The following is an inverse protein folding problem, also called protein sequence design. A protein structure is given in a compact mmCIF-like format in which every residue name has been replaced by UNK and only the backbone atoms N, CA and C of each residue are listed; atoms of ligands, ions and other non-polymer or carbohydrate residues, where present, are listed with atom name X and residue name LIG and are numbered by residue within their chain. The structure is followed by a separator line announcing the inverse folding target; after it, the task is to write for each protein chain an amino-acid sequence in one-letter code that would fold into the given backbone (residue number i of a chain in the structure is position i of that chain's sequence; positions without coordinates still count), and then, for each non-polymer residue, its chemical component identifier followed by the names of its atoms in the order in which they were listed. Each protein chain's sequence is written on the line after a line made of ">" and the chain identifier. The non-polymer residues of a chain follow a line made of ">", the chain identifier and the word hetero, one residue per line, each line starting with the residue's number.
data_IF_300895733462
#
_entry.id   IF_300895733462
#
_cell.length_a   1.000
_cell.length_b   1.000
_cell.length_c   1.000
_cell.angle_alpha   90.00
_cell.angle_beta   90.00
_cell.angle_gamma   90.00
#
_symmetry.space_group_name_H-M   'P 1'
#
loop_
_entity.id
_entity.type
_entity.pdbx_description
1 polymer ?
#
# COMPACT_ATOMS: atom_id res chain seq x y z
N UNK A 1 -16.48 4.63 5.33
CA UNK A 1 -15.52 5.31 4.85
C UNK A 1 -14.23 4.99 5.27
N UNK A 2 -13.69 3.88 5.28
CA UNK A 2 -12.53 3.63 5.94
C UNK A 2 -10.93 4.24 5.10
N UNK A 3 -9.86 4.08 5.91
CA UNK A 3 -8.90 5.25 4.95
C UNK A 3 -8.03 4.41 5.42
N UNK A 4 -6.58 4.32 4.99
CA UNK A 4 -5.39 3.46 4.59
C UNK A 4 -4.51 4.53 4.44
N UNK A 5 -3.12 3.80 4.61
CA UNK A 5 -1.83 4.72 4.61
C UNK A 5 -1.20 3.77 3.02
N UNK A 6 -0.99 4.49 1.74
CA UNK A 6 -0.43 3.90 1.00
C UNK A 6 1.00 4.90 0.32
N UNK A 7 2.06 3.64 0.41
CA UNK A 7 3.05 4.38 1.15
C UNK A 7 3.72 3.81 -0.10
N UNK A 8 4.36 4.77 -1.29
CA UNK A 8 5.30 5.17 -2.60
C UNK A 8 6.29 4.44 -1.97
N UNK A 9 7.22 3.22 -2.90
CA UNK A 9 8.54 2.80 -2.98
C UNK A 9 8.84 2.81 -3.97
N UNK A 10 9.48 3.54 -4.42
CA UNK A 10 10.13 3.93 -5.98
C UNK A 10 11.49 4.24 -5.57
N UNK A 11 12.67 3.58 -4.62
CA UNK A 11 14.16 3.99 -4.62
C UNK A 11 14.23 5.11 -4.72
N UNK A 12 13.29 6.13 -4.33
CA UNK A 12 13.40 7.25 -3.63
C UNK A 12 13.92 7.91 -2.66
N UNK A 13 14.85 8.82 -2.46
CA UNK A 13 15.56 9.51 -1.32
C UNK A 13 14.69 9.50 -0.18
N UNK A 14 13.11 10.12 -0.50
CA UNK A 14 12.29 10.63 0.07
C UNK A 14 11.02 9.46 0.18
N UNK A 15 10.96 8.68 0.95
CA UNK A 15 8.95 7.76 1.80
C UNK A 15 8.49 9.22 1.69
N UNK A 16 7.54 8.00 0.30
CA UNK A 16 5.88 8.84 0.17
C UNK A 16 4.61 8.21 0.61
N UNK A 17 4.14 8.84 1.98
CA UNK A 17 3.00 8.47 2.05
C UNK A 17 2.02 8.95 2.75
N UNK A 18 0.60 8.44 1.60
CA UNK A 18 -0.44 9.23 1.70
C UNK A 18 -1.53 8.04 2.24
N UNK A 19 -2.05 9.56 3.11
CA UNK A 19 -4.08 8.67 3.48
C UNK A 19 -4.72 9.08 2.68
N UNK A 20 -5.40 8.20 2.05
CA UNK A 20 -6.38 7.82 0.86
C UNK A 20 -7.35 6.76 1.12
N UNK A 21 -8.96 7.09 0.77
CA UNK A 21 -10.01 5.99 0.94
C UNK A 21 -9.60 4.65 0.00
N UNK A 22 -9.81 3.93 1.40
CA UNK A 22 -9.70 2.49 0.99
C UNK A 22 -10.33 2.24 -0.54
N UNK A 23 -11.98 2.64 -0.58
CA UNK A 23 -12.22 2.40 -2.09
C UNK A 23 -11.65 3.38 -3.01
N UNK A 24 -10.53 3.96 -2.90
CA UNK A 24 -9.59 4.46 -4.26
C UNK A 24 -8.36 3.74 -4.85
N UNK A 25 -8.29 2.68 -3.74
CA UNK A 25 -7.07 1.57 -3.83
C UNK A 25 -7.01 1.29 -5.72
N UNK A 26 -7.90 0.45 -6.12
CA UNK A 26 -8.11 -0.23 -7.27
C UNK A 26 -7.91 0.80 -8.41
N UNK A 27 -8.61 2.10 -8.20
CA UNK A 27 -8.07 2.89 -9.53
C UNK A 27 -6.66 3.45 -8.71
N UNK A 28 -6.42 3.76 -8.43
CA UNK A 28 -4.64 4.65 -8.58
C UNK A 28 -4.03 2.97 -8.53
N UNK A 29 -4.09 1.39 -8.49
CA UNK A 29 -3.17 1.07 -8.93
C UNK A 29 -3.64 0.81 -10.39
N UNK A 30 -4.62 0.68 -11.08
CA UNK A 30 -5.23 0.81 -12.35
C UNK A 30 -4.15 1.79 -13.07
N UNK A 31 -4.29 2.74 -12.86
CA UNK A 31 -3.44 4.12 -13.42
C UNK A 31 -1.88 4.30 -13.09
N UNK A 32 -1.21 4.21 -11.93
CA UNK A 32 -0.04 3.74 -11.68
C UNK A 32 0.15 2.41 -11.79
N UNK A 33 0.50 2.31 -13.13
CA UNK A 33 1.36 0.76 -13.44
C UNK A 33 3.03 0.74 -12.74
N UNK A 34 3.36 -0.22 -12.63
CA UNK A 34 5.04 0.14 -12.56
C UNK A 34 5.62 0.60 -11.60
N UNK A 35 5.19 0.61 -10.82
CA UNK A 35 5.54 1.59 -9.15
C UNK A 35 5.25 0.27 -8.06
N UNK A 36 6.41 0.73 -7.44
CA UNK A 36 5.95 -0.40 -5.90
C UNK A 36 5.76 0.37 -4.77
N UNK A 37 4.71 -0.09 -3.98
CA UNK A 37 3.51 0.63 -3.18
C UNK A 37 3.62 -0.73 -1.93
N UNK A 38 3.33 -0.17 -0.78
CA UNK A 38 2.52 -0.65 0.16
C UNK A 38 1.62 -0.03 1.21
N UNK A 39 0.30 -0.63 1.46
CA UNK A 39 -0.57 -0.26 2.26
C UNK A 39 -1.16 -1.03 3.55
N UNK A 40 -1.37 -0.33 4.48
CA UNK A 40 -1.58 -0.10 5.60
C UNK A 40 -2.62 0.05 6.46
N UNK A 41 -3.50 -0.31 7.26
CA UNK A 41 -4.01 0.50 8.26
C UNK A 41 -3.24 1.26 8.99
N UNK A 42 -4.15 2.81 9.90
CA UNK A 42 -3.79 3.72 10.48
C UNK A 42 -3.42 3.34 11.88
N UNK A 43 -3.73 1.65 12.41
CA UNK A 43 -3.17 1.47 13.69
C UNK A 43 -2.04 0.26 13.26
N UNK A 44 -1.64 0.48 12.12
CA UNK A 44 -0.59 -0.55 11.55
C UNK A 44 -0.53 -1.73 12.16
N UNK A 45 -1.63 -2.52 12.12
CA UNK A 45 -2.12 -3.74 12.40
C UNK A 45 -1.79 -4.89 11.54
N UNK A 46 -1.92 -4.38 9.95
CA UNK A 46 -1.73 -4.65 9.03
C UNK A 46 -0.73 -4.36 7.93
N UNK A 47 -0.58 -4.73 7.23
CA UNK A 47 0.21 -4.31 5.73
C UNK A 47 0.21 -5.43 4.91
N UNK A 48 -0.14 -4.98 3.53
CA UNK A 48 -0.50 -5.45 2.11
C UNK A 48 0.76 -4.75 1.32
N UNK A 49 1.56 -5.98 0.69
CA UNK A 49 2.39 -5.60 -0.84
C UNK A 49 2.10 -6.49 -1.78
N UNK A 50 2.51 -5.99 -2.95
CA UNK A 50 2.61 -6.98 -4.12
C UNK A 50 3.78 -6.93 -4.66
N UNK A 51 4.43 -8.77 -4.86
CA UNK A 51 5.87 -8.29 -5.05
C UNK A 51 6.30 -8.69 -6.62
N UNK A 52 7.55 -8.87 -6.84
CA UNK A 52 7.83 -8.63 -8.62
C UNK A 52 7.08 -9.91 -9.18
N UNK A 53 6.73 -11.06 -8.69
CA UNK A 53 6.17 -11.96 -9.24
C UNK A 53 4.14 -12.16 -9.28
N UNK A 54 3.81 -10.52 -8.58
CA UNK A 54 2.10 -10.59 -8.63
C UNK A 54 1.88 -11.07 -7.72
N UNK A 55 2.57 -11.72 -6.57
CA UNK A 55 1.81 -12.52 -5.67
C UNK A 55 1.43 -11.35 -4.23
N UNK A 56 0.26 -11.40 -3.60
CA UNK A 56 -0.11 -10.46 -2.37
C UNK A 56 0.82 -11.41 -1.18
N UNK A 57 1.29 -10.27 -0.66
CA UNK A 57 1.76 -10.91 0.73
C UNK A 57 0.92 -9.87 1.71
N UNK A 58 0.86 -10.38 2.75
CA UNK A 58 0.02 -9.69 3.79
C UNK A 58 1.00 -9.93 5.03
N UNK A 59 1.32 -9.00 5.76
CA UNK A 59 1.80 -8.85 7.25
C UNK A 59 0.54 -8.26 8.23
N UNK A 60 0.20 -9.17 9.15
CA UNK A 60 -0.37 -8.73 10.33
C UNK A 60 0.25 -9.06 11.94
N UNK A 61 0.06 -8.13 12.84
CA UNK A 61 0.38 -8.39 14.44
C UNK A 61 -0.19 -9.48 14.58
N UNK A 62 0.61 -10.75 14.98
CA UNK A 62 -0.37 -11.76 16.21
C UNK A 62 -0.73 -11.03 17.23
N UNK A 63 -1.89 -11.22 17.69
CA UNK A 63 -2.04 -11.23 19.30
C UNK A 63 -1.97 -12.22 19.74
#
# INVERSE_FOLDING_TARGET
>A
NKHIFLIADEDNEQIYVYNVPLNSLPEIIENCRYFEYYVADHELSWLICENDHGDLIVCSTIK
#
